data_IF_568800443758
#
_entry.id   IF_568800443758
#
_cell.length_a   1.000
_cell.length_b   1.000
_cell.length_c   1.000
_cell.angle_alpha   90.00
_cell.angle_beta   90.00
_cell.angle_gamma   90.00
#
_symmetry.space_group_name_H-M   'P 1'
#
loop_
_entity.id
_entity.type
_entity.pdbx_description
1 polymer ?
#
# COMPACT_ATOMS: atom_id res chain seq x y z
N UNK A 1 15.21 3.58 15.91
CA UNK A 1 14.20 3.82 14.90
C UNK A 1 14.63 5.28 14.31
N UNK A 2 14.61 5.08 12.75
CA UNK A 2 15.50 5.81 11.77
C UNK A 2 14.57 7.61 12.23
N UNK A 3 14.73 9.06 12.42
CA UNK A 3 14.27 9.67 12.06
C UNK A 3 13.36 9.98 11.31
N UNK A 4 12.21 10.75 10.92
CA UNK A 4 11.58 10.91 10.00
C UNK A 4 11.27 12.19 9.30
N UNK A 5 11.59 12.99 10.11
CA UNK A 5 12.48 14.42 9.92
C UNK A 5 13.25 13.86 7.84
N UNK A 6 13.16 14.82 7.14
CA UNK A 6 13.96 14.89 6.01
C UNK A 6 13.50 13.41 5.05
N UNK A 7 13.15 12.52 5.71
CA UNK A 7 12.75 11.27 4.59
C UNK A 7 12.50 11.01 3.56
N UNK A 8 13.35 10.90 2.35
CA UNK A 8 12.12 11.09 1.24
C UNK A 8 11.35 9.80 1.02
N UNK A 9 10.04 9.70 0.77
CA UNK A 9 8.98 8.56 1.16
C UNK A 9 8.04 9.02 -0.29
N UNK A 10 8.57 8.07 -1.09
CA UNK A 10 7.35 7.55 -2.30
C UNK A 10 6.54 6.72 -1.91
N UNK A 11 5.48 7.50 -2.34
CA UNK A 11 3.70 6.50 -2.04
C UNK A 11 3.02 6.19 -3.25
N UNK A 12 3.01 5.04 -4.05
CA UNK A 12 2.02 4.62 -4.71
C UNK A 12 -0.03 4.65 -4.78
N UNK A 13 -0.72 5.11 -5.37
CA UNK A 13 -2.27 5.08 -4.56
C UNK A 13 -1.98 6.00 -3.87
N UNK A 14 -1.37 7.49 -3.65
CA UNK A 14 -1.61 8.34 -2.75
C UNK A 14 -2.31 9.19 -2.30
N UNK A 15 -3.21 9.14 -3.54
CA UNK A 15 -4.83 10.24 -3.62
C UNK A 15 -5.44 9.90 -2.87
N UNK A 16 -5.64 8.60 -2.23
CA UNK A 16 -6.87 8.18 -1.42
C UNK A 16 -6.28 6.82 -0.51
N UNK A 17 -7.07 6.48 0.42
CA UNK A 17 -7.40 5.35 1.32
C UNK A 17 -5.87 5.77 2.04
N UNK A 18 -5.56 4.27 2.24
CA UNK A 18 -4.11 3.98 3.17
C UNK A 18 -2.48 4.86 2.67
N UNK A 19 -2.70 4.98 0.62
CA UNK A 19 -1.62 5.80 0.61
C UNK A 19 -1.98 7.15 1.01
N UNK A 20 -3.12 8.45 0.81
CA UNK A 20 -3.43 9.30 0.99
C UNK A 20 -3.10 9.19 2.95
N UNK A 21 -3.26 8.01 3.90
CA UNK A 21 -3.06 8.32 5.36
C UNK A 21 -1.45 8.22 5.73
N UNK A 22 -0.81 7.22 4.59
CA UNK A 22 0.94 7.33 4.75
C UNK A 22 0.79 8.96 4.29
N UNK A 23 0.77 9.63 3.71
CA UNK A 23 1.25 10.77 2.88
C UNK A 23 0.83 11.93 3.99
N UNK A 24 -0.32 11.87 4.53
CA UNK A 24 -0.44 12.92 5.95
C UNK A 24 0.31 12.85 7.18
N UNK A 25 0.65 11.21 7.02
CA UNK A 25 1.56 10.98 8.67
C UNK A 25 2.92 11.39 8.44
N UNK A 26 3.60 11.09 6.87
CA UNK A 26 4.84 11.14 6.94
C UNK A 26 4.86 13.17 7.01
N UNK A 27 4.42 14.14 5.93
CA UNK A 27 4.29 14.61 5.69
C UNK A 27 3.84 15.83 6.93
N UNK A 28 3.29 15.52 7.64
CA UNK A 28 2.87 15.91 9.16
C UNK A 28 4.32 16.03 10.16
N UNK A 29 5.44 15.19 10.14
CA UNK A 29 6.76 14.93 10.72
C UNK A 29 7.83 14.85 9.89
N UNK A 30 7.25 16.23 9.13
CA UNK A 30 8.84 16.88 8.27
C UNK A 30 9.76 15.60 7.26
N UNK A 31 8.98 14.76 6.37
CA UNK A 31 9.31 13.84 5.69
C UNK A 31 9.01 14.43 3.76
N UNK A 32 9.85 14.32 3.09
CA UNK A 32 9.28 15.09 1.98
C UNK A 32 8.22 13.60 1.08
N UNK A 33 7.84 13.77 1.02
CA UNK A 33 6.82 12.91 0.71
C UNK A 33 6.23 13.09 -0.92
N UNK A 34 6.59 12.11 -2.01
CA UNK A 34 6.12 12.34 -3.22
C UNK A 34 4.65 10.95 -3.53
N UNK A 35 3.75 11.21 -3.89
CA UNK A 35 2.72 10.49 -4.36
C UNK A 35 2.53 10.50 -5.83
N UNK A 36 2.13 9.37 -6.06
CA UNK A 36 1.32 9.12 -7.18
C UNK A 36 -0.12 8.63 -7.47
N UNK A 37 -0.83 8.97 -8.66
CA UNK A 37 -1.67 8.13 -8.68
C UNK A 37 -2.86 8.35 -10.05
N UNK A 38 -3.46 7.97 -10.86
CA UNK A 38 -4.20 8.39 -11.79
C UNK A 38 -5.23 9.34 -11.71
N UNK A 39 -5.89 9.26 -10.64
CA UNK A 39 -6.57 10.79 -10.56
C UNK A 39 -5.95 11.86 -9.88
N UNK A 40 -6.01 12.99 -10.72
CA UNK A 40 -5.35 14.50 -10.27
C UNK A 40 -5.87 15.11 -9.54
N UNK A 41 -7.26 15.34 -9.33
CA UNK A 41 -8.16 16.00 -8.83
C UNK A 41 -7.74 15.18 -7.07
N UNK A 42 -7.93 14.34 -6.89
CA UNK A 42 -7.43 13.11 -5.47
C UNK A 42 -6.30 13.29 -4.76
N UNK A 43 -4.92 13.56 -5.95
CA UNK A 43 -3.86 14.04 -5.81
C UNK A 43 -3.54 15.64 -5.24
N UNK A 44 -4.44 16.04 -6.14
CA UNK A 44 -4.25 17.93 -5.64
C UNK A 44 -4.78 18.23 -4.63
N UNK A 45 -5.80 17.38 -3.90
CA UNK A 45 -6.45 17.80 -2.75
C UNK A 45 -5.50 17.21 -1.75
N UNK A 46 -4.95 16.33 -1.82
CA UNK A 46 -3.51 15.88 -0.82
C UNK A 46 -2.83 16.74 -0.98
N UNK A 47 -2.07 16.66 -2.03
CA UNK A 47 -0.95 17.75 -1.85
C UNK A 47 -1.11 19.32 -1.28
N UNK A 48 -2.23 19.86 -1.68
CA UNK A 48 -3.07 21.07 -1.20
C UNK A 48 -3.00 21.10 0.29
N UNK A 49 -3.23 19.98 0.70
CA UNK A 49 -3.59 19.69 2.06
C UNK A 49 -2.03 19.62 3.04
N UNK A 50 -1.19 19.00 2.50
CA UNK A 50 -0.21 18.78 3.28
C UNK A 50 0.94 20.21 2.58
N UNK A 51 0.72 21.25 1.60
CA UNK A 51 1.97 21.69 1.18
C UNK A 51 3.20 21.65 0.66
N UNK A 52 4.29 22.15 1.00
CA UNK A 52 5.54 21.88 0.33
C UNK A 52 6.31 20.26 0.61
N UNK A 53 5.97 19.60 1.67
CA UNK A 53 6.56 18.42 1.82
C UNK A 53 5.79 17.30 0.87
N UNK A 54 4.68 17.88 -0.02
CA UNK A 54 3.90 16.74 -0.34
C UNK A 54 4.23 17.36 -1.81
N UNK A 55 4.78 16.20 -3.01
CA UNK A 55 4.59 16.29 -4.52
C UNK A 55 3.83 15.18 -4.83
N UNK A 56 2.64 15.80 -5.87
CA UNK A 56 2.37 15.06 -6.51
C UNK A 56 2.74 14.36 -7.77
N UNK A 57 3.00 13.41 -8.39
CA UNK A 57 2.87 13.07 -10.22
C UNK A 57 1.88 12.04 -10.26
N UNK A 58 1.12 12.74 -11.36
CA UNK A 58 0.11 12.13 -11.86
C UNK A 58 0.57 10.66 -12.96
N UNK A 59 0.24 9.35 -12.62
CA UNK A 59 0.97 8.34 -13.63
C UNK A 59 0.36 7.16 -13.22
N UNK A 60 0.65 6.27 -13.91
CA UNK A 60 -0.06 5.12 -13.96
C UNK A 60 0.89 4.06 -13.45
N UNK A 61 0.96 3.21 -12.65
CA UNK A 61 1.97 2.36 -12.19
C UNK A 61 2.24 1.23 -13.22
N UNK A 62 1.27 0.89 -13.78
CA UNK A 62 1.42 -0.06 -14.93
C UNK A 62 1.79 0.26 -16.12
N UNK A 63 2.27 1.62 -16.47
CA UNK A 63 2.98 1.89 -17.25
C UNK A 63 4.44 2.19 -17.11
N UNK A 64 5.11 1.85 -18.15
CA UNK A 64 6.66 1.59 -17.88
C UNK A 64 7.48 3.26 -17.42
N UNK A 65 7.03 4.60 -18.57
CA UNK A 65 7.99 5.58 -18.89
C UNK A 65 7.32 6.09 -17.33
N UNK A 66 5.89 6.10 -16.68
CA UNK A 66 5.69 6.44 -15.67
C UNK A 66 5.97 5.72 -14.27
N UNK A 67 6.48 4.97 -14.64
CA UNK A 67 6.96 4.17 -13.08
C UNK A 67 8.87 5.25 -13.03
N UNK A 68 9.18 5.42 -14.49
CA UNK A 68 10.75 5.86 -14.41
C UNK A 68 10.58 7.13 -14.18
N UNK A 69 9.56 8.00 -14.50
CA UNK A 69 9.08 9.35 -14.15
C UNK A 69 9.13 9.77 -12.39
N UNK A 70 8.10 9.00 -11.97
CA UNK A 70 7.87 8.99 -10.68
C UNK A 70 8.78 8.73 -9.71
N UNK A 71 9.69 7.76 -9.61
CA UNK A 71 11.57 7.67 -9.31
C UNK A 71 11.98 9.16 -9.31
N UNK A 72 12.12 9.39 -10.49
CA UNK A 72 12.54 10.70 -11.03
C UNK A 72 12.32 12.03 -9.99
N UNK A 73 10.88 12.22 -10.28
CA UNK A 73 10.72 13.03 -9.29
C UNK A 73 10.55 12.82 -7.93
N UNK A 74 10.40 11.78 -7.22
CA UNK A 74 11.08 11.31 -5.82
C UNK A 74 12.13 11.84 -5.48
N UNK A 75 13.10 11.29 -6.22
CA UNK A 75 14.44 11.14 -5.62
C UNK A 75 14.92 13.42 -6.11
N UNK A 76 14.25 14.00 -6.82
CA UNK A 76 14.74 15.28 -7.00
C UNK A 76 13.63 16.25 -5.64
N UNK A 77 12.79 15.45 -5.54
CA UNK A 77 11.80 16.38 -3.92
C UNK A 77 12.63 16.24 -2.88
N UNK A 78 13.16 14.79 -2.54
CA UNK A 78 14.08 14.45 -1.42
C UNK A 78 14.96 14.13 -1.10
N UNK A 79 15.81 14.61 -2.56
CA UNK A 79 17.24 14.94 -2.75
C UNK A 79 17.89 12.95 -2.35
N UNK A 80 17.24 12.12 -3.11
CA UNK A 80 17.39 10.86 -3.25
C UNK A 80 16.29 10.42 -2.38
N UNK A 81 16.26 8.76 -2.11
CA UNK A 81 14.95 7.85 -1.59
C UNK A 81 15.32 7.14 -0.76
N UNK A 82 14.48 6.91 0.17
CA UNK A 82 14.75 6.52 1.52
C UNK A 82 13.54 5.07 1.65
N UNK A 83 12.51 5.61 1.50
CA UNK A 83 11.33 4.82 1.29
C UNK A 83 10.57 4.80 -0.05
N UNK A 84 10.24 3.40 -0.17
CA UNK A 84 8.99 2.94 -1.11
C UNK A 84 7.61 2.34 -0.36
N UNK A 85 6.50 3.13 -0.15
CA UNK A 85 5.06 2.24 0.45
C UNK A 85 4.86 2.20 -1.04
N UNK A 86 4.35 0.59 -1.28
CA UNK A 86 3.95 0.33 -2.89
C UNK A 86 1.97 -0.32 -2.06
N UNK A 87 1.63 0.95 -2.07
CA UNK A 87 -0.31 1.15 -2.09
C UNK A 87 -0.94 0.87 -2.88
N UNK A 88 -0.63 1.34 -4.29
CA UNK A 88 -1.65 0.96 -5.33
C UNK A 88 -1.72 -0.14 -5.40
N UNK A 89 -3.24 -0.11 -5.92
CA UNK A 89 -4.12 -1.60 -6.19
C UNK A 89 -5.26 -1.40 -6.40
N UNK A 90 -5.84 -2.20 -7.46
CA UNK A 90 -7.17 -2.83 -7.37
C UNK A 90 -8.23 -4.17 -6.93
N UNK A 91 -9.37 -3.29 -6.71
CA UNK A 91 -10.48 -5.08 -6.32
C UNK A 91 -10.82 -5.71 -7.48
N UNK A 92 -10.83 -6.80 -8.12
CA UNK A 92 -11.54 -7.82 -8.27
C UNK A 92 -12.41 -8.80 -8.05
N UNK A 93 -13.52 -8.36 -8.17
CA UNK A 93 -14.80 -9.57 -7.55
C UNK A 93 -15.35 -10.31 -8.57
N UNK A 94 -15.66 -11.64 -8.45
CA UNK A 94 -16.35 -12.54 -9.22
C UNK A 94 -16.29 -13.75 -8.79
N UNK A 95 -17.10 -14.80 -8.85
CA UNK A 95 -17.22 -15.88 -8.95
C UNK A 95 -15.70 -16.86 -9.62
N UNK A 96 -15.40 -17.73 -9.94
CA UNK A 96 -14.24 -18.44 -10.38
C UNK A 96 -14.57 -18.78 -11.91
N UNK A 97 -15.64 -19.46 -12.04
CA UNK A 97 -16.38 -19.49 -13.42
C UNK A 97 -16.76 -18.04 -14.20
N UNK A 98 -16.67 -16.76 -13.79
CA UNK A 98 -17.00 -15.59 -14.15
C UNK A 98 -15.48 -14.78 -14.63
N UNK A 99 -15.03 -14.80 -13.89
CA UNK A 99 -13.33 -14.45 -14.50
C UNK A 99 -13.06 -14.31 -15.54
N UNK A 100 -12.86 -12.86 -16.14
CA UNK A 100 -12.07 -12.83 -17.18
C UNK A 100 -11.08 -12.34 -16.88
N UNK A 101 -10.22 -12.76 -17.97
CA UNK A 101 -8.87 -12.74 -18.10
C UNK A 101 -8.24 -11.84 -18.58
N UNK A 102 -8.44 -10.92 -18.92
CA UNK A 102 -7.69 -9.22 -19.21
C UNK A 102 -7.81 -8.69 -17.88
N UNK A 103 -9.20 -8.93 -17.18
CA UNK A 103 -9.64 -8.16 -15.54
C UNK A 103 -8.41 -9.42 -14.77
N UNK A 104 -8.24 -10.16 -14.81
CA UNK A 104 -7.22 -11.19 -14.37
C UNK A 104 -6.20 -10.66 -13.80
N UNK A 105 -5.61 -10.49 -15.48
CA UNK A 105 -4.01 -9.66 -15.45
C UNK A 105 -4.13 -8.21 -15.30
N UNK A 106 -4.73 -7.41 -15.35
CA UNK A 106 -4.82 -5.89 -15.16
C UNK A 106 -4.80 -5.98 -13.56
N UNK A 107 -5.40 -6.97 -12.70
CA UNK A 107 -5.25 -7.07 -10.92
C UNK A 107 -3.94 -7.12 -10.99
N UNK A 108 -3.42 -8.21 -11.65
CA UNK A 108 -1.61 -8.61 -11.02
C UNK A 108 -1.08 -7.65 -11.43
N UNK A 109 -1.40 -6.95 -12.99
CA UNK A 109 -0.36 -6.25 -13.27
C UNK A 109 -0.49 -4.93 -12.33
N UNK A 110 -1.28 -4.44 -11.49
CA UNK A 110 -1.42 -3.40 -11.01
C UNK A 110 -0.75 -3.66 -9.64
N UNK A 111 -1.62 -4.22 -9.15
CA UNK A 111 -1.67 -4.73 -7.27
C UNK A 111 -0.07 -5.50 -7.11
N UNK A 112 0.85 -6.03 -8.01
CA UNK A 112 1.90 -7.34 -7.77
C UNK A 112 3.33 -6.56 -8.89
N UNK A 113 3.28 -6.88 -9.79
CA UNK A 113 4.31 -6.34 -11.68
C UNK A 113 4.58 -5.30 -11.06
N UNK A 114 4.00 -3.88 -11.38
CA UNK A 114 4.09 -3.03 -11.11
C UNK A 114 4.35 -2.47 -9.74
N UNK A 115 4.88 -2.87 -8.21
CA UNK A 115 5.48 -3.08 -7.03
C UNK A 115 7.01 -3.43 -7.29
N UNK A 116 6.78 -4.47 -8.18
CA UNK A 116 7.48 -5.06 -8.27
C UNK A 116 8.80 -4.10 -9.34
N UNK A 117 8.23 -3.61 -10.21
CA UNK A 117 9.36 -3.19 -11.29
C UNK A 117 9.52 -1.73 -10.55
N UNK A 118 8.60 -1.24 -10.08
CA UNK A 118 8.84 -0.26 -9.32
C UNK A 118 10.27 -0.36 -8.30
N UNK A 119 10.33 -1.46 -7.42
CA UNK A 119 10.99 -1.62 -6.34
C UNK A 119 12.34 -1.70 -7.53
N UNK A 120 12.44 -2.37 -8.53
CA UNK A 120 13.82 -2.86 -9.07
C UNK A 120 14.03 -1.68 -9.59
N UNK A 121 13.38 -0.23 -9.70
CA UNK A 121 13.91 1.12 -10.49
C UNK A 121 14.20 1.78 -9.17
N UNK A 122 13.61 1.60 -7.77
CA UNK A 122 13.97 2.69 -6.90
C UNK A 122 15.55 2.00 -5.93
N UNK A 123 16.06 0.70 -7.10
CA UNK A 123 17.07 0.20 -6.22
C UNK A 123 18.54 0.95 -5.99
N UNK A 124 18.68 1.56 -7.11
CA UNK A 124 20.19 2.73 -6.92
C UNK A 124 20.00 3.58 -5.86
N UNK A 125 18.50 3.97 -5.62
CA UNK A 125 18.30 4.97 -4.52
C UNK A 125 18.33 4.34 -3.23
N UNK A 126 17.43 3.48 -3.33
CA UNK A 126 17.30 2.84 -1.87
C UNK A 126 18.65 2.15 -0.99
N UNK A 127 19.38 1.29 -2.01
CA UNK A 127 20.97 1.26 -1.84
C UNK A 127 21.42 2.57 -0.86
N UNK A 128 21.80 3.65 -1.51
CA UNK A 128 22.96 4.63 -0.52
C UNK A 128 21.85 4.84 0.62
N UNK A 129 21.20 5.13 0.38
CA UNK A 129 20.56 5.25 1.70
C UNK A 129 19.62 4.09 2.87
N UNK A 130 20.38 2.93 2.48
CA UNK A 130 20.05 1.66 3.11
C UNK A 130 18.18 1.43 3.07
N UNK A 131 17.39 1.81 2.37
CA UNK A 131 16.33 2.02 2.49
C UNK A 131 15.73 0.94 2.96
N UNK A 132 13.67 1.09 2.76
CA UNK A 132 13.10 0.23 2.72
C UNK A 132 12.18 -0.07 2.04
N UNK A 133 11.75 -0.89 1.63
CA UNK A 133 10.24 -1.16 0.94
C UNK A 133 9.31 -1.77 1.74
N UNK A 134 7.87 -1.08 1.82
CA UNK A 134 6.55 -1.75 2.30
C UNK A 134 5.51 -1.95 1.00
N UNK A 135 5.45 -3.14 0.98
CA UNK A 135 4.33 -3.73 0.44
C UNK A 135 2.87 -3.58 1.44
N UNK A 136 1.36 -3.42 0.66
CA UNK A 136 0.10 -3.26 1.13
C UNK A 136 -0.59 -4.47 0.79
N UNK A 137 -0.28 -5.62 1.85
CA UNK A 137 -0.92 -6.80 1.55
C UNK A 137 -2.84 -6.48 1.53
N UNK A 138 -3.43 -7.77 1.81
CA UNK A 138 -4.78 -7.63 2.90
C UNK A 138 -5.47 -9.00 3.72
N UNK A 139 -5.71 -8.82 4.47
CA UNK A 139 -6.64 -9.69 5.44
C UNK A 139 -7.14 -10.67 4.28
N UNK A 140 -7.56 -10.44 3.49
CA UNK A 140 -7.98 -11.57 2.01
C UNK A 140 -6.57 -12.94 1.89
N UNK A 141 -5.56 -12.90 2.92
CA UNK A 141 -4.64 -13.56 2.56
C UNK A 141 -4.61 -14.72 4.30
N UNK A 142 -5.32 -14.23 4.78
CA UNK A 142 -5.91 -14.49 6.50
C UNK A 142 -7.32 -15.41 6.31
N UNK A 143 -8.43 -14.93 5.87
CA UNK A 143 -9.61 -15.38 6.04
C UNK A 143 -9.70 -15.12 4.48
N UNK A 144 -11.21 -16.07 4.26
CA UNK A 144 -11.30 -16.51 2.70
C UNK A 144 -12.45 -15.47 2.94
N UNK A 145 -12.80 -14.98 1.76
CA UNK A 145 -14.13 -13.41 1.17
C UNK A 145 -14.43 -14.04 -0.43
N UNK A 146 -15.68 -14.96 0.09
CA UNK A 146 -16.14 -15.75 -1.68
C UNK A 146 -16.21 -14.33 -2.25
N UNK A 147 -15.64 -15.10 -3.86
CA UNK A 147 -15.86 -13.99 -4.55
C UNK A 147 -14.87 -13.04 -4.89
N UNK A 148 -13.46 -13.04 -3.91
CA UNK A 148 -12.52 -12.51 -4.15
C UNK A 148 -11.00 -12.98 -4.67
N UNK A 149 -11.00 -14.28 -5.08
CA UNK A 149 -10.19 -15.44 -5.42
C UNK A 149 -8.90 -14.56 -6.04
N UNK A 150 -9.22 -13.60 -7.09
CA UNK A 150 -8.17 -13.14 -7.47
C UNK A 150 -7.26 -12.19 -6.66
N UNK A 151 -8.24 -11.31 -6.19
CA UNK A 151 -7.56 -10.53 -5.19
C UNK A 151 -6.85 -10.51 -4.13
N UNK A 152 -7.38 -12.05 -3.62
CA UNK A 152 -6.94 -12.72 -2.55
C UNK A 152 -5.57 -13.10 -2.92
N UNK A 153 -5.54 -14.05 -4.24
CA UNK A 153 -4.47 -14.31 -4.79
C UNK A 153 -3.02 -13.58 -5.31
N UNK A 154 -3.09 -11.95 -5.64
CA UNK A 154 -2.77 -11.01 -5.90
C UNK A 154 -1.98 -10.44 -4.49
N UNK A 155 -2.90 -10.28 -3.62
CA UNK A 155 -2.49 -9.90 -2.54
C UNK A 155 -1.18 -10.98 -1.47
N UNK A 156 -1.82 -12.38 -1.88
CA UNK A 156 -0.96 -13.67 -1.33
C UNK A 156 0.70 -13.56 -1.83
N UNK A 157 0.64 -13.02 -3.59
CA UNK A 157 2.07 -12.73 -3.86
C UNK A 157 2.90 -11.65 -3.52
N UNK A 158 2.40 -10.94 -2.86
CA UNK A 158 3.25 -9.68 -1.98
C UNK A 158 3.97 -10.20 -0.94
N UNK A 159 2.84 -11.23 -0.01
CA UNK A 159 3.65 -12.35 1.02
C UNK A 159 4.95 -12.50 1.07
N UNK A 160 4.80 -13.48 -0.19
CA UNK A 160 6.16 -14.21 -0.79
C UNK A 160 7.27 -13.53 -1.81
N UNK A 161 6.40 -12.46 -2.36
CA UNK A 161 7.46 -11.62 -2.66
C UNK A 161 8.37 -10.92 -1.73
N UNK A 162 7.59 -10.29 -0.45
CA UNK A 162 8.48 -9.46 0.56
C UNK A 162 9.27 -10.21 1.40
N UNK A 163 9.31 -11.77 1.30
CA UNK A 163 10.38 -12.89 2.04
C UNK A 163 11.55 -12.72 1.03
N UNK A 164 11.34 -12.93 -0.21
CA UNK A 164 12.12 -13.05 -0.94
C UNK A 164 13.16 -11.88 -1.16
N UNK A 165 12.73 -10.78 -1.76
CA UNK A 165 13.17 -9.66 -2.02
C UNK A 165 14.00 -9.12 -0.43
N UNK A 166 13.40 -9.52 0.26
CA UNK A 166 14.11 -9.36 1.85
C UNK A 166 15.61 -10.10 1.51
N UNK A 167 15.72 -11.35 1.48
CA UNK A 167 16.84 -11.61 1.38
C UNK A 167 17.75 -11.86 0.40
N UNK A 168 16.93 -11.23 -0.66
CA UNK A 168 18.13 -11.09 -2.44
C UNK A 168 18.61 -9.07 -1.90
N UNK A 169 17.76 -8.34 -1.41
CA UNK A 169 18.03 -7.06 -1.56
C UNK A 169 18.93 -7.14 -0.10
N UNK A 170 18.82 -7.42 1.36
CA UNK A 170 19.29 -7.31 2.70
C UNK A 170 20.98 -7.51 2.49
N UNK A 171 21.95 -8.00 2.07
CA UNK A 171 23.19 -7.66 1.40
C UNK A 171 23.53 -6.15 1.01
N UNK A 172 22.15 -5.53 0.10
CA UNK A 172 22.37 -3.82 0.01
C UNK A 172 22.41 -3.38 0.75
N UNK A 173 21.68 -3.33 2.35
CA UNK A 173 21.34 -2.77 3.63
C UNK A 173 19.86 -2.49 3.22
N UNK A 174 18.70 -3.01 2.10
CA UNK A 174 17.82 -2.94 1.87
C UNK A 174 16.85 -3.56 3.02
N UNK A 175 16.06 -2.89 3.31
CA UNK A 175 14.47 -3.93 4.27
C UNK A 175 13.46 -4.19 2.97
N UNK A 176 12.40 -5.51 3.36
CA UNK A 176 11.66 -5.29 2.89
C UNK A 176 10.42 -5.68 3.52
N UNK A 177 8.71 -5.28 3.74
CA UNK A 177 8.18 -5.62 4.44
C UNK A 177 6.99 -5.67 4.18
N UNK A 178 6.31 -5.92 4.78
CA UNK A 178 4.29 -5.93 4.07
C UNK A 178 3.66 -5.84 5.76
N UNK A 179 2.65 -5.27 5.22
CA UNK A 179 1.83 -4.98 6.54
C UNK A 179 0.41 -5.73 5.59
N UNK A 180 -0.11 -6.37 6.28
CA UNK A 180 -1.80 -6.72 6.36
C UNK A 180 -2.73 -6.43 6.76
N UNK A 181 -3.50 -5.10 6.04
CA UNK A 181 -4.60 -4.65 6.62
C UNK A 181 -5.92 -5.40 6.56
N UNK A 182 -6.46 -4.91 7.92
CA UNK A 182 -8.14 -5.70 8.33
C UNK A 182 -9.24 -4.81 7.12
N UNK A 183 -10.08 -4.37 7.67
CA UNK A 183 -11.20 -3.54 7.18
C UNK A 183 -11.19 -2.50 7.93
N UNK A 184 -10.70 -0.95 6.65
CA UNK A 184 -10.31 -0.03 6.75
C UNK A 184 -11.10 0.83 5.84
N UNK A 185 -11.75 1.84 6.18
CA UNK A 185 -12.52 2.66 4.91
C UNK A 185 -11.58 3.51 3.96
N UNK A 186 -12.05 2.88 2.97
CA UNK A 186 -11.10 3.51 1.31
C UNK A 186 -12.11 3.15 0.96
N UNK A 187 -11.97 3.62 -0.78
CA UNK A 187 -12.63 3.78 -1.56
C UNK A 187 -12.40 2.49 -3.19
N UNK A 188 -11.81 1.75 -2.32
CA UNK A 188 -10.98 0.27 -3.14
C UNK A 188 -12.09 -0.21 -3.42
N UNK A 189 -13.18 -0.21 -2.57
CA UNK A 189 -14.65 -1.64 -2.84
C UNK A 189 -16.11 -0.49 -3.74
N UNK A 190 -15.65 0.40 -3.60
CA UNK A 190 -16.78 1.95 -4.60
C UNK A 190 -15.86 2.04 -5.78
N UNK A 191 -14.44 1.53 -6.01
CA UNK A 191 -13.83 1.88 -7.64
C UNK A 191 -14.17 0.26 -8.60
N UNK A 192 -14.24 -0.72 -7.62
CA UNK A 192 -14.34 -1.82 -8.30
C UNK A 192 -16.19 -1.90 -8.44
N UNK A 193 -17.04 -0.83 -8.35
CA UNK A 193 -18.01 -1.07 -9.28
C UNK A 193 -18.87 -2.23 -7.95
N UNK A 194 -18.92 -2.21 -6.35
CA UNK A 194 -19.59 -3.16 -6.17
C UNK A 194 -20.45 -2.83 -5.16
N UNK A 195 -20.46 -1.58 -4.68
CA UNK A 195 -20.95 -0.62 -3.41
C UNK A 195 -21.22 0.97 -3.46
N UNK A 196 -22.36 0.96 -3.64
CA UNK A 196 -22.74 2.57 -3.78
C UNK A 196 -22.30 2.93 -1.70
N UNK A 197 -22.14 4.01 -1.32
CA UNK A 197 -21.90 4.46 -0.19
C UNK A 197 -22.94 4.00 1.33
N UNK A 198 -24.21 4.05 0.86
CA UNK A 198 -24.66 3.29 1.82
C UNK A 198 -24.45 2.18 2.06
N UNK A 199 -24.64 1.23 1.41
CA UNK A 199 -24.24 0.16 1.42
C UNK A 199 -22.48 -0.49 1.36
N UNK A 200 -21.46 0.38 1.19
CA UNK A 200 -20.38 0.64 2.32
C UNK A 200 -20.40 0.61 3.41
N UNK A 201 -21.60 1.53 4.15
CA UNK A 201 -21.57 1.53 4.86
C UNK A 201 -21.80 1.07 6.12
N UNK A 202 -22.91 -0.02 5.62
CA UNK A 202 -23.43 -1.29 6.20
C UNK A 202 -22.84 -2.44 6.02
N UNK A 203 -21.45 -2.38 5.31
CA UNK A 203 -20.35 -3.68 5.20
C UNK A 203 -19.32 -3.22 6.14
N UNK A 204 -18.92 -2.18 6.22
CA UNK A 204 -18.39 -1.83 6.98
C UNK A 204 -19.12 -2.36 8.81
N UNK A 205 -19.89 -1.44 9.02
CA UNK A 205 -20.85 -1.99 10.12
C UNK A 205 -20.80 -3.80 10.32
N UNK A 206 -21.07 -4.24 9.84
CA UNK A 206 -20.80 -5.73 9.55
C UNK A 206 -19.70 -6.16 9.90
N UNK A 207 -18.94 -5.57 9.09
CA UNK A 207 -17.34 -6.08 9.33
C UNK A 207 -16.50 -6.06 10.52
N UNK A 208 -16.99 -4.84 11.30
CA UNK A 208 -16.60 -4.49 12.36
C UNK A 208 -16.45 -5.55 13.37
N UNK A 209 -17.84 -6.28 13.84
CA UNK A 209 -18.56 -7.04 14.73
C UNK A 209 -17.60 -8.59 14.53
N UNK A 210 -16.71 -8.53 12.99
CA UNK A 210 -15.56 -9.76 12.69
C UNK A 210 -14.25 -9.75 13.30
N UNK A 211 -14.36 -8.25 14.00
CA UNK A 211 -12.77 -8.34 14.33
C UNK A 211 -13.09 -8.27 15.55
N UNK A 212 -11.67 -9.08 16.20
CA UNK A 212 -11.91 -9.10 18.00
C UNK A 212 -11.82 -8.02 18.84
N UNK A 213 -11.21 -7.07 17.73
CA UNK A 213 -10.93 -5.87 18.55
C UNK A 213 -12.31 -4.76 18.52
N UNK A 214 -13.30 -5.48 18.13
CA UNK A 214 -15.24 -4.85 17.38
C UNK A 214 -15.41 -4.17 17.08
N UNK A 215 -14.52 -3.32 16.01
CA UNK A 215 -14.27 -2.09 15.57
C UNK A 215 -13.29 -2.44 14.18
N UNK A 216 -13.46 -1.32 13.17
CA UNK A 216 -13.07 -1.20 11.61
C UNK A 216 -11.51 -0.32 12.39
N UNK A 217 -10.31 -0.71 11.26
CA UNK A 217 -9.45 0.54 11.32
C UNK A 217 -9.17 1.65 10.78
N UNK A 218 -8.46 2.76 10.98
CA UNK A 218 -8.41 3.73 10.37
C UNK A 218 -6.79 3.72 9.23
N UNK A 219 -6.74 4.51 8.41
CA UNK A 219 -5.57 4.73 7.45
C UNK A 219 -4.70 5.13 8.25
N UNK A 220 -4.14 5.74 9.49
CA UNK A 220 -3.51 6.30 10.84
C UNK A 220 -3.28 4.88 11.40
N UNK A 221 -4.23 4.15 11.33
CA UNK A 221 -3.41 3.00 12.35
C UNK A 221 -2.16 1.70 11.56
N UNK A 222 -2.77 2.01 9.76
CA UNK A 222 -2.25 1.40 9.13
C UNK A 222 -0.88 1.99 8.81
N UNK A 223 -1.05 3.51 8.34
CA UNK A 223 0.39 4.27 8.44
C UNK A 223 1.54 4.38 9.62
N UNK A 224 0.93 3.98 10.88
CA UNK A 224 1.69 3.93 12.11
C UNK A 224 2.79 2.33 11.58
N UNK A 225 1.66 1.16 11.62
CA UNK A 225 1.97 0.09 11.04
C UNK A 225 3.51 0.20 10.24
N UNK A 226 3.06 1.12 8.69
CA UNK A 226 4.11 1.20 8.31
C UNK A 226 5.25 1.69 8.49
N UNK A 227 5.13 2.99 9.30
CA UNK A 227 6.14 3.71 9.85
C UNK A 227 6.90 3.00 10.60
N UNK A 228 6.73 2.14 11.35
CA UNK A 228 7.44 1.46 12.37
C UNK A 228 8.14 0.67 11.61
N UNK A 229 7.82 -0.47 10.07
CA UNK A 229 8.23 -0.54 9.33
C UNK A 229 9.23 -0.76 8.55
N UNK A 230 8.86 0.97 8.02
CA UNK A 230 9.85 1.61 7.45
C UNK A 230 11.42 2.21 8.30
N UNK A 231 11.22 2.15 9.14
CA UNK A 231 12.16 2.73 10.34
C UNK A 231 12.36 2.07 11.79
N UNK A 232 12.21 0.90 11.61
CA UNK A 232 12.66 -0.27 12.35
C UNK A 232 13.76 -0.87 11.50
N UNK A 233 15.64 -0.98 12.26
CA UNK A 233 16.23 -0.91 11.40
C UNK A 233 16.33 -2.49 11.28
N UNK A 234 16.58 -3.14 12.08
CA UNK A 234 16.27 -4.82 12.37
C UNK A 234 15.14 -5.70 12.20
N UNK A 235 14.16 -5.00 10.96
CA UNK A 235 12.79 -5.60 10.75
C UNK A 235 13.17 -5.76 9.36
N UNK A 236 12.95 -6.87 8.67
CA UNK A 236 13.03 -7.38 7.41
C UNK A 236 12.33 -8.77 6.85
N UNK A 237 11.71 -8.72 5.30
CA UNK A 237 10.62 -10.14 6.05
C UNK A 237 9.46 -10.21 6.38
N UNK A 238 9.07 -9.05 7.18
CA UNK A 238 8.26 -9.19 7.99
C UNK A 238 6.88 -9.02 7.42
N UNK A 239 5.80 -9.94 7.62
CA UNK A 239 4.73 -9.61 7.22
C UNK A 239 3.51 -9.44 8.59
N UNK A 240 3.44 -7.88 8.82
CA UNK A 240 2.57 -7.30 9.82
C UNK A 240 1.16 -7.25 10.20
N UNK A 241 0.20 -8.66 10.30
CA UNK A 241 -1.13 -8.34 10.50
C UNK A 241 -2.02 -6.98 11.43
N UNK A 242 -2.35 -5.90 10.69
CA UNK A 242 -2.92 -4.69 11.36
C UNK A 242 -4.51 -4.56 11.08
N UNK A 243 -5.03 -5.87 11.54
CA UNK A 243 -6.08 -6.31 11.35
C UNK A 243 -7.09 -6.38 12.40
N UNK A 244 -7.22 -5.55 13.50
CA UNK A 244 -8.11 -5.82 14.86
C UNK A 244 -8.22 -7.00 15.05
N UNK A 245 -7.55 -7.93 14.41
CA UNK A 245 -7.83 -9.70 14.42
C UNK A 245 -8.84 -10.16 13.44
N UNK A 246 -8.93 -9.85 12.47
CA UNK A 246 -10.60 -10.06 11.20
C UNK A 246 -9.81 -11.26 11.31
N UNK A 247 -8.45 -11.33 11.11
CA UNK A 247 -7.97 -12.58 9.98
C UNK A 247 -7.93 -13.91 11.05
N UNK A 248 -8.20 -14.00 12.69
CA UNK A 248 -8.15 -14.84 13.40
C UNK A 248 -9.63 -15.86 13.19
N UNK A 249 -10.29 -14.95 12.81
CA UNK A 249 -11.60 -16.01 12.56
C UNK A 249 -12.59 -16.41 13.28
N UNK A 250 -12.03 -15.31 14.88
CA UNK A 250 -12.91 -15.29 15.70
C UNK A 250 -14.62 -15.08 15.73
N UNK A 251 -15.30 -16.00 15.94
CA UNK A 251 -16.97 -15.70 16.11
C UNK A 251 -17.54 -15.47 17.35
N UNK A 252 -17.46 -14.31 17.49
CA UNK A 252 -17.83 -13.41 19.20
C UNK A 252 -19.79 -14.45 19.21
N UNK A 253 -19.78 -15.31 19.45
CA UNK A 253 -20.91 -15.62 20.26
C UNK A 253 -21.64 -15.31 21.32
#
# INVERSE_FOLDING_TARGET
MRAIEGMSVLITGGGSGIGAGCAHWYAARGAKVTICGRRVDKLQAVTQALGTNCRMVQADVTVAADRARVIDAAVDHGGGLDALVSSAGNMLRGGIADLDEQALLSIFHTNVVSGMLLTGLALPHLTRRRGAVVFVGSVHTRRAFPGASAYAASKGALLALTKVLAAELGPAGIRVNCVVPGAVPTEINARAGVLDAESANRRYQALAQLHALGRIGTTEEVAEAIDHLLRAEWTTGAVLDVDGGLGLGVTNV
#
